data_IF_717756012874
#
_entry.id   IF_717756012874
#
_cell.length_a   1.000
_cell.length_b   1.000
_cell.length_c   1.000
_cell.angle_alpha   90.00
_cell.angle_beta   90.00
_cell.angle_gamma   90.00
#
_symmetry.space_group_name_H-M   'P 1'
#
loop_
_entity.id
_entity.type
_entity.pdbx_description
1 polymer ?
#
# COMPACT_ATOMS: atom_id res chain seq x y z
N UNK A 1 17.79 27.68 -43.64
CA UNK A 1 16.93 26.53 -42.85
C UNK A 1 15.87 27.66 -41.66
N UNK A 2 14.73 27.16 -41.99
CA UNK A 2 13.89 27.54 -40.89
C UNK A 2 14.05 27.66 -39.73
N UNK A 3 14.27 28.51 -38.97
CA UNK A 3 14.01 29.31 -37.16
C UNK A 3 13.14 28.50 -36.58
N UNK A 4 12.45 27.95 -35.98
CA UNK A 4 11.00 27.60 -34.74
C UNK A 4 11.08 28.12 -34.05
N UNK A 5 10.54 29.12 -33.26
CA UNK A 5 10.49 29.16 -32.08
C UNK A 5 9.61 28.43 -31.33
N UNK A 6 10.15 27.93 -30.49
CA UNK A 6 9.12 27.02 -29.20
C UNK A 6 8.72 27.43 -28.60
N UNK A 7 7.43 27.55 -27.86
CA UNK A 7 6.66 28.73 -26.98
C UNK A 7 6.25 27.40 -25.90
N UNK A 8 5.83 28.07 -24.58
CA UNK A 8 4.94 27.40 -23.52
C UNK A 8 4.08 27.20 -24.22
N UNK A 9 3.34 25.69 -23.96
CA UNK A 9 1.69 25.67 -24.33
C UNK A 9 0.88 26.45 -23.45
N UNK A 10 -0.55 25.88 -23.64
CA UNK A 10 -1.52 26.20 -22.38
C UNK A 10 -1.21 25.50 -21.45
N UNK A 11 -0.82 26.21 -19.89
CA UNK A 11 -0.52 25.63 -19.41
C UNK A 11 -1.74 25.42 -18.26
N UNK A 12 -3.04 26.36 -18.31
CA UNK A 12 -3.96 26.28 -17.46
C UNK A 12 -3.81 28.03 -16.97
N UNK A 13 -4.50 28.35 -16.03
CA UNK A 13 -4.54 29.36 -15.08
C UNK A 13 -3.29 29.72 -14.49
N UNK A 14 -2.24 29.05 -14.72
CA UNK A 14 -0.68 29.44 -14.18
C UNK A 14 0.34 30.64 -14.70
N UNK A 15 -0.06 31.83 -13.93
CA UNK A 15 0.78 32.98 -15.11
C UNK A 15 1.87 33.27 -13.94
N UNK A 16 3.34 33.22 -14.98
CA UNK A 16 4.78 33.43 -14.02
C UNK A 16 5.03 32.46 -13.29
N UNK A 17 5.52 30.85 -13.82
CA UNK A 17 5.58 29.88 -13.07
C UNK A 17 7.21 30.08 -13.38
N UNK A 18 8.17 29.66 -12.30
CA UNK A 18 9.08 29.91 -12.26
C UNK A 18 10.13 28.58 -12.48
N UNK A 19 11.21 28.61 -14.03
CA UNK A 19 12.38 27.28 -14.56
C UNK A 19 13.09 26.80 -13.53
N UNK A 20 12.74 25.55 -13.30
CA UNK A 20 13.48 24.48 -12.44
C UNK A 20 14.77 24.23 -12.77
N UNK A 21 14.18 23.25 -14.04
CA UNK A 21 15.62 22.67 -14.45
C UNK A 21 15.30 22.57 -16.26
N UNK A 22 16.59 22.50 -16.69
CA UNK A 22 16.38 22.57 -18.04
C UNK A 22 17.27 21.25 -18.70
N UNK A 23 15.85 20.43 -19.45
CA UNK A 23 16.63 18.53 -19.49
C UNK A 23 17.05 18.64 -20.64
N UNK A 24 17.72 19.77 -21.67
CA UNK A 24 17.93 19.88 -22.76
C UNK A 24 19.35 20.99 -22.91
N UNK A 25 20.11 20.60 -23.67
CA UNK A 25 21.47 21.37 -24.14
C UNK A 25 21.60 22.45 -25.41
N UNK A 26 22.13 23.30 -25.82
CA UNK A 26 22.15 23.75 -26.99
C UNK A 26 22.90 22.61 -28.10
N UNK A 27 22.95 22.30 -29.11
CA UNK A 27 23.32 21.76 -29.66
C UNK A 27 22.43 20.24 -29.99
N UNK A 28 21.88 19.55 -28.69
CA UNK A 28 20.72 18.65 -29.19
C UNK A 28 19.81 18.57 -29.99
N UNK A 29 19.94 17.28 -30.58
CA UNK A 29 18.67 16.68 -31.10
C UNK A 29 17.47 16.61 -30.40
N UNK A 30 16.33 17.66 -30.53
CA UNK A 30 14.58 17.22 -29.56
C UNK A 30 13.74 16.44 -30.72
N UNK A 31 12.81 15.75 -30.53
CA UNK A 31 11.61 14.95 -31.04
C UNK A 31 10.35 16.43 -30.53
N UNK A 32 9.49 15.82 -31.08
CA UNK A 32 8.26 16.63 -30.87
C UNK A 32 7.79 15.73 -29.31
N UNK A 33 7.17 16.84 -28.53
CA UNK A 33 6.49 15.93 -27.43
C UNK A 33 7.41 15.64 -26.63
N UNK A 34 9.03 16.19 -26.44
CA UNK A 34 10.08 15.64 -25.87
C UNK A 34 10.34 17.17 -24.43
N UNK A 35 10.61 16.55 -23.62
CA UNK A 35 10.50 17.74 -22.48
C UNK A 35 11.64 18.31 -22.66
N UNK A 36 12.06 19.72 -22.46
CA UNK A 36 12.92 20.60 -22.67
C UNK A 36 12.93 21.15 -21.30
N UNK A 37 12.30 21.54 -20.48
CA UNK A 37 12.34 22.52 -19.67
C UNK A 37 11.55 21.62 -18.20
N UNK A 38 11.61 21.81 -16.88
CA UNK A 38 10.80 22.06 -15.61
C UNK A 38 10.35 23.35 -15.23
N UNK A 39 9.31 23.90 -14.94
CA UNK A 39 9.00 24.90 -14.12
C UNK A 39 7.84 24.41 -13.42
N UNK A 40 7.79 24.94 -12.12
CA UNK A 40 7.18 25.02 -10.83
C UNK A 40 6.27 26.06 -10.77
N UNK A 41 5.63 25.97 -10.11
CA UNK A 41 4.01 26.96 -9.84
C UNK A 41 3.89 26.46 -8.20
N UNK A 42 3.34 27.13 -7.40
CA UNK A 42 3.07 27.27 -5.82
C UNK A 42 2.25 26.20 -5.53
N UNK A 43 1.88 24.88 -6.82
CA UNK A 43 1.02 24.01 -6.26
C UNK A 43 1.64 22.61 -7.07
N UNK A 44 2.77 22.72 -8.40
CA UNK A 44 2.92 21.68 -9.32
C UNK A 44 4.05 22.00 -9.95
N UNK A 45 5.28 21.04 -10.05
CA UNK A 45 5.56 20.58 -11.12
C UNK A 45 5.71 20.68 -12.38
N UNK A 46 5.73 20.95 -13.33
CA UNK A 46 5.43 20.45 -14.84
C UNK A 46 6.73 20.61 -15.96
N UNK A 47 6.56 19.46 -16.65
CA UNK A 47 7.23 19.49 -17.76
C UNK A 47 6.65 20.08 -18.86
N UNK A 48 7.55 20.99 -19.49
CA UNK A 48 7.41 21.77 -21.21
C UNK A 48 7.78 20.72 -22.08
N UNK A 49 7.33 20.42 -22.88
CA UNK A 49 7.70 19.27 -24.38
C UNK A 49 7.60 21.08 -25.66
N UNK A 50 8.77 20.19 -26.06
CA UNK A 50 9.13 20.61 -27.45
C UNK A 50 7.63 20.32 -28.80
N UNK A 51 7.24 21.34 -29.01
CA UNK A 51 6.01 21.60 -30.30
C UNK A 51 6.65 20.90 -31.11
N UNK A 52 8.11 20.75 -31.59
CA UNK A 52 8.25 20.43 -33.35
C UNK A 52 9.90 19.80 -32.73
N UNK A 53 10.13 18.69 -33.57
CA UNK A 53 11.29 18.35 -34.07
C UNK A 53 12.30 19.08 -34.03
N UNK A 54 13.47 19.45 -34.11
CA UNK A 54 14.47 20.15 -34.48
C UNK A 54 15.83 19.84 -33.50
N UNK A 55 16.48 20.56 -33.77
CA UNK A 55 17.95 20.31 -33.27
C UNK A 55 18.09 22.17 -32.63
N UNK A 56 18.36 22.06 -31.41
CA UNK A 56 18.38 23.55 -30.21
C UNK A 56 19.25 24.15 -30.50
N UNK A 57 18.94 25.23 -30.90
CA UNK A 57 20.50 26.12 -31.28
C UNK A 57 20.10 27.01 -29.75
N UNK A 58 19.50 27.72 -29.15
CA UNK A 58 19.86 28.71 -28.55
C UNK A 58 18.36 28.75 -27.45
N UNK A 59 18.68 28.43 -25.94
CA UNK A 59 17.52 28.95 -25.15
C UNK A 59 17.56 30.02 -24.99
N UNK A 60 16.44 30.85 -24.82
CA UNK A 60 15.72 31.83 -24.39
C UNK A 60 15.41 32.36 -22.95
N UNK A 61 15.73 31.33 -22.38
CA UNK A 61 14.86 31.73 -20.78
C UNK A 61 16.18 31.02 -19.67
N UNK A 62 16.63 30.76 -18.95
CA UNK A 62 17.92 30.72 -17.96
C UNK A 62 16.67 30.15 -16.22
N UNK A 63 17.43 28.98 -15.64
CA UNK A 63 17.39 28.62 -14.21
C UNK A 63 16.90 30.19 -13.74
N UNK A 64 15.32 29.88 -13.12
CA UNK A 64 15.06 30.55 -12.21
C UNK A 64 14.50 32.27 -12.98
N UNK A 65 14.10 32.49 -14.44
CA UNK A 65 13.34 33.05 -14.90
C UNK A 65 11.62 32.60 -14.80
N UNK A 66 11.18 33.94 -14.98
CA UNK A 66 9.84 33.15 -14.81
C UNK A 66 9.18 33.16 -16.05
N UNK A 67 8.28 31.98 -16.60
CA UNK A 67 7.13 32.23 -17.69
C UNK A 67 6.28 31.67 -17.72
N UNK A 68 5.41 32.93 -18.80
CA UNK A 68 4.13 32.32 -18.85
C UNK A 68 3.57 31.89 -20.19
N UNK A 69 2.30 31.47 -20.44
CA UNK A 69 1.67 30.72 -21.64
C UNK A 69 2.46 31.98 -22.82
N UNK A 70 2.68 31.06 -23.98
CA UNK A 70 3.06 31.83 -25.13
C UNK A 70 4.38 32.36 -25.20
N UNK A 71 5.53 32.52 -23.98
CA UNK A 71 6.43 32.82 -23.58
C UNK A 71 7.81 32.03 -24.48
N UNK A 72 8.40 32.49 -25.38
CA UNK A 72 9.65 31.46 -26.32
C UNK A 72 10.55 31.18 -25.36
N UNK A 73 10.89 29.70 -25.27
CA UNK A 73 11.81 28.98 -24.23
C UNK A 73 13.32 28.97 -25.16
N UNK A 74 13.02 28.44 -26.85
CA UNK A 74 14.28 27.63 -27.03
C UNK A 74 13.39 27.82 -28.92
N UNK A 75 14.91 28.31 -29.40
CA UNK A 75 15.09 28.40 -30.99
C UNK A 75 15.41 27.37 -31.34
N UNK A 76 14.94 26.45 -32.14
CA UNK A 76 15.16 25.03 -32.93
C UNK A 76 15.61 25.30 -34.69
N UNK A 77 16.49 24.59 -34.84
CA UNK A 77 16.45 24.47 -36.26
C UNK A 77 15.98 23.35 -36.94
N UNK A 78 14.39 23.39 -37.69
CA UNK A 78 14.07 22.20 -37.93
C UNK A 78 14.77 21.30 -39.12
N UNK A 79 15.08 20.06 -38.85
CA UNK A 79 15.24 19.17 -39.78
C UNK A 79 14.36 18.84 -40.90
N UNK A 80 15.06 19.16 -42.29
CA UNK A 80 13.95 19.04 -43.11
C UNK A 80 13.69 17.21 -43.23
N UNK A 81 12.55 17.15 -43.23
CA UNK A 81 11.44 15.98 -43.87
C UNK A 81 10.30 15.74 -43.21
N UNK A 82 9.31 15.94 -43.77
CA UNK A 82 7.98 15.30 -43.41
C UNK A 82 6.73 16.10 -43.00
N UNK A 83 6.28 17.30 -43.94
CA UNK A 83 5.10 17.46 -43.74
C UNK A 83 4.15 16.65 -44.30
N UNK A 84 2.79 16.41 -43.69
CA UNK A 84 1.39 16.21 -43.98
C UNK A 84 1.26 15.52 -43.17
N UNK A 85 0.19 15.55 -42.74
CA UNK A 85 -1.29 16.68 -42.98
C UNK A 85 -2.15 16.26 -41.81
N UNK A 86 -2.63 17.56 -40.71
CA UNK A 86 -4.09 17.15 -40.33
C UNK A 86 -5.12 16.95 -41.19
N UNK A 87 -6.59 16.48 -39.87
CA UNK A 87 -7.29 15.53 -40.25
C UNK A 87 -8.46 16.12 -40.62
N UNK A 88 -9.50 15.50 -41.80
CA UNK A 88 -10.98 15.10 -41.53
C UNK A 88 -11.75 14.21 -41.51
N UNK A 89 -12.58 14.43 -40.97
CA UNK A 89 -14.14 13.34 -40.69
C UNK A 89 -14.51 12.63 -41.52
N UNK A 90 -15.19 12.33 -40.90
CA UNK A 90 -16.17 11.11 -41.64
C UNK A 90 -16.44 9.90 -42.18
N UNK A 91 -17.06 9.03 -41.69
CA UNK A 91 -17.60 7.66 -41.61
C UNK A 91 -18.16 7.30 -43.11
N UNK A 92 -18.96 6.51 -43.72
CA UNK A 92 -18.54 4.96 -42.96
C UNK A 92 -18.68 3.93 -44.46
N UNK A 93 -18.29 2.55 -44.79
CA UNK A 93 -19.07 1.46 -45.17
C UNK A 93 -17.98 1.13 -45.89
N UNK A 94 -17.68 -0.18 -46.72
CA UNK A 94 -18.67 -1.60 -46.29
C UNK A 94 -17.51 -2.73 -46.68
N UNK A 95 -17.69 -4.18 -45.88
CA UNK A 95 -17.36 -5.33 -46.39
C UNK A 95 -17.45 -5.52 -47.44
N UNK A 96 -17.30 -6.93 -48.39
CA UNK A 96 -15.77 -8.13 -47.99
C UNK A 96 -15.31 -8.74 -48.34
N UNK A 97 -14.49 -9.91 -48.10
CA UNK A 97 -14.28 -11.01 -48.30
C UNK A 97 -12.89 -11.55 -48.59
N UNK A 98 -12.63 -12.70 -47.84
CA UNK A 98 -12.44 -13.85 -48.27
C UNK A 98 -10.74 -14.41 -48.10
N UNK A 99 -10.82 -15.62 -47.43
CA UNK A 99 -9.40 -16.08 -46.97
C UNK A 99 -8.67 -16.90 -48.76
N UNK A 100 -7.57 -17.47 -48.08
CA UNK A 100 -7.36 -18.35 -46.80
C UNK A 100 -5.53 -18.74 -46.90
N UNK A 101 -5.48 -19.46 -45.97
CA UNK A 101 -4.15 -19.96 -45.35
C UNK A 101 -3.21 -20.60 -46.15
N UNK A 102 -1.97 -21.09 -46.33
CA UNK A 102 -1.67 -22.23 -45.42
C UNK A 102 -0.97 -22.13 -44.52
N UNK A 103 -0.61 -23.27 -43.68
CA UNK A 103 0.42 -24.58 -42.76
C UNK A 103 1.60 -24.65 -43.16
N UNK A 104 2.05 -24.48 -42.12
CA UNK A 104 3.16 -26.11 -41.60
C UNK A 104 4.60 -25.43 -41.49
N UNK A 105 5.01 -25.03 -40.71
CA UNK A 105 6.69 -25.87 -40.13
C UNK A 105 6.97 -25.80 -39.27
N UNK A 106 7.25 -26.86 -37.54
CA UNK A 106 8.03 -26.19 -37.09
C UNK A 106 9.56 -27.32 -37.61
N UNK A 107 10.85 -27.38 -37.17
CA UNK A 107 11.06 -28.01 -36.79
C UNK A 107 12.20 -27.86 -35.59
N UNK A 108 12.07 -28.79 -34.47
CA UNK A 108 13.12 -29.95 -33.99
C UNK A 108 14.20 -29.13 -32.83
N UNK A 109 13.99 -29.43 -31.72
CA UNK A 109 14.93 -29.39 -30.58
C UNK A 109 16.87 -29.57 -30.84
N UNK A 110 17.26 -28.38 -30.16
CA UNK A 110 19.06 -29.02 -29.96
C UNK A 110 18.70 -29.22 -28.76
N UNK A 111 19.34 -30.12 -28.30
CA UNK A 111 19.63 -30.79 -26.82
C UNK A 111 21.36 -30.17 -26.84
N UNK A 112 21.80 -29.60 -25.89
CA UNK A 112 23.34 -29.53 -25.40
C UNK A 112 23.68 -29.48 -24.11
N UNK A 113 24.20 -30.26 -24.00
CA UNK A 113 25.13 -30.69 -22.20
C UNK A 113 25.25 -29.49 -21.36
N UNK A 114 25.07 -29.62 -20.16
CA UNK A 114 25.46 -29.11 -18.91
C UNK A 114 27.06 -29.98 -18.75
N UNK A 115 28.14 -29.20 -18.68
CA UNK A 115 29.18 -29.20 -17.96
C UNK A 115 28.95 -28.88 -16.12
N UNK A 116 29.56 -30.27 -15.54
CA UNK A 116 29.79 -30.53 -14.30
C UNK A 116 30.80 -30.00 -13.19
N UNK A 117 30.63 -29.37 -12.55
CA UNK A 117 31.46 -28.12 -11.50
C UNK A 117 32.39 -29.24 -10.79
N UNK A 118 33.66 -29.02 -10.14
CA UNK A 118 34.44 -29.10 -9.24
C UNK A 118 34.15 -28.81 -7.75
N UNK A 119 33.98 -29.39 -6.87
CA UNK A 119 33.98 -29.15 -5.57
C UNK A 119 35.60 -28.49 -4.80
N UNK A 120 36.20 -27.71 -4.15
CA UNK A 120 36.45 -27.22 -2.99
C UNK A 120 35.77 -27.16 -1.95
N UNK A 121 36.91 -27.15 -0.76
CA UNK A 121 36.82 -27.49 0.61
C UNK A 121 36.10 -26.91 1.08
N UNK A 122 35.05 -27.13 2.31
CA UNK A 122 34.63 -26.67 3.50
C UNK A 122 35.80 -25.86 4.37
N UNK A 123 36.21 -25.06 5.32
CA UNK A 123 36.45 -24.07 6.17
C UNK A 123 36.08 -24.01 7.39
N UNK A 124 36.16 -24.39 8.40
CA UNK A 124 35.46 -24.65 9.76
C UNK A 124 35.22 -23.05 10.05
N UNK A 125 33.39 -23.32 11.13
CA UNK A 125 32.93 -22.30 11.50
C UNK A 125 33.07 -22.02 12.66
N UNK A 126 33.25 -20.67 13.06
CA UNK A 126 33.49 -19.63 14.01
C UNK A 126 32.34 -19.56 14.76
N UNK A 127 32.00 -19.36 15.93
CA UNK A 127 31.10 -19.69 16.87
C UNK A 127 30.45 -18.49 16.51
N UNK A 128 29.15 -17.91 16.30
CA UNK A 128 27.99 -16.68 16.67
C UNK A 128 28.42 -16.55 17.87
N UNK A 129 28.08 -15.20 18.10
CA UNK A 129 28.15 -14.44 19.64
C UNK A 129 26.23 -14.54 19.68
N UNK A 130 25.72 -14.87 20.58
CA UNK A 130 24.45 -15.24 21.29
C UNK A 130 23.98 -13.63 21.22
N UNK A 131 22.94 -13.58 20.49
CA UNK A 131 22.06 -12.28 20.35
C UNK A 131 21.34 -12.47 21.90
N UNK A 132 21.82 -11.31 22.78
CA UNK A 132 21.39 -10.72 23.47
C UNK A 132 19.97 -10.32 23.49
N UNK A 133 18.90 -10.98 23.65
CA UNK A 133 17.38 -9.93 23.81
C UNK A 133 17.83 -8.26 24.09
N UNK A 134 17.52 -7.58 23.01
CA UNK A 134 17.19 -6.10 24.02
C UNK A 134 15.88 -5.80 24.76
N UNK A 135 16.02 -5.62 26.04
CA UNK A 135 14.96 -5.78 27.05
C UNK A 135 14.31 -3.91 26.83
N UNK A 136 13.28 -3.42 26.17
CA UNK A 136 13.30 -2.71 25.65
C UNK A 136 12.36 -1.27 26.62
N UNK A 137 12.68 -1.96 28.14
CA UNK A 137 12.88 -1.26 29.63
C UNK A 137 14.11 -0.14 28.96
N UNK A 138 13.77 1.23 28.74
CA UNK A 138 15.08 1.85 28.53
C UNK A 138 14.63 3.11 30.19
N UNK A 139 15.17 2.93 31.60
CA UNK A 139 14.70 3.70 32.26
C UNK A 139 14.80 4.98 32.25
N UNK A 140 13.35 5.58 32.50
CA UNK A 140 12.71 7.34 32.42
C UNK A 140 14.09 8.17 33.19
N UNK A 141 14.72 8.80 32.74
CA UNK A 141 15.78 10.14 34.00
C UNK A 141 14.31 10.57 34.50
N UNK A 142 14.90 10.39 36.10
CA UNK A 142 14.26 11.15 36.83
C UNK A 142 14.87 13.01 36.89
N UNK A 143 14.27 14.13 36.93
CA UNK A 143 14.83 15.23 36.58
C UNK A 143 15.05 15.45 38.30
N UNK A 144 16.45 15.80 38.44
CA UNK A 144 16.63 16.49 39.66
C UNK A 144 15.97 18.00 39.58
N UNK A 145 14.98 18.41 40.99
CA UNK A 145 14.20 19.39 40.89
C UNK A 145 15.55 20.35 41.62
N UNK A 146 16.21 21.08 40.99
CA UNK A 146 17.40 22.13 41.14
C UNK A 146 18.19 22.48 39.74
N UNK A 147 18.92 23.57 40.39
CA UNK A 147 20.09 24.40 39.53
C UNK A 147 20.70 23.42 38.95
N UNK A 148 21.50 22.86 38.32
CA UNK A 148 22.78 21.59 37.36
C UNK A 148 23.87 22.51 38.34
N UNK A 149 24.56 21.86 39.60
CA UNK A 149 25.70 21.67 40.40
C UNK A 149 26.99 21.72 39.77
N UNK A 150 27.39 22.60 38.73
CA UNK A 150 28.55 22.10 38.35
C UNK A 150 29.67 23.19 38.19
N UNK A 151 30.96 23.05 37.82
CA UNK A 151 31.87 24.03 37.90
C UNK A 151 32.14 24.47 36.74
N UNK A 152 32.55 25.88 36.61
CA UNK A 152 32.75 26.90 35.12
C UNK A 152 33.17 26.10 34.09
N UNK A 153 33.94 24.95 34.41
CA UNK A 153 35.00 24.18 33.17
C UNK A 153 34.18 23.20 32.84
N UNK A 154 33.08 22.71 33.35
CA UNK A 154 32.40 21.46 33.19
C UNK A 154 31.42 22.28 32.41
N UNK A 155 30.81 22.96 32.91
CA UNK A 155 29.77 23.69 31.83
C UNK A 155 30.37 24.84 30.79
N UNK A 156 31.55 25.04 30.69
CA UNK A 156 31.85 25.21 29.45
C UNK A 156 31.92 23.79 28.16
N UNK A 157 32.73 22.80 28.87
CA UNK A 157 32.79 21.75 28.30
C UNK A 157 31.40 20.83 27.74
N UNK A 158 30.06 21.04 28.65
CA UNK A 158 29.38 20.62 28.59
C UNK A 158 28.46 21.46 27.42
N UNK A 159 28.78 22.47 27.13
CA UNK A 159 28.08 23.34 25.88
C UNK A 159 28.87 23.14 24.50
N UNK A 160 30.40 22.84 24.76
CA UNK A 160 30.82 22.30 23.87
C UNK A 160 30.42 21.15 22.78
N UNK A 161 29.83 20.05 24.09
CA UNK A 161 29.69 19.08 23.47
C UNK A 161 27.87 18.99 23.47
N UNK A 162 26.88 19.96 23.30
CA UNK A 162 25.96 20.44 23.11
C UNK A 162 25.13 20.01 24.58
N UNK A 163 25.67 19.70 25.62
CA UNK A 163 25.13 18.11 26.62
C UNK A 163 23.87 19.37 27.33
N UNK A 164 22.97 19.37 27.56
CA UNK A 164 22.03 19.78 28.32
C UNK A 164 22.24 19.37 29.76
N UNK A 165 22.96 20.05 30.85
CA UNK A 165 23.46 19.67 32.15
C UNK A 165 22.27 18.93 33.20
N UNK A 166 21.69 19.44 32.82
CA UNK A 166 19.84 19.37 33.32
C UNK A 166 19.42 18.12 33.37
N UNK A 167 20.09 16.98 32.69
CA UNK A 167 19.79 15.79 32.59
C UNK A 167 20.71 14.46 32.39
N UNK A 168 21.81 15.56 32.75
CA UNK A 168 23.19 14.75 33.33
C UNK A 168 23.11 14.16 35.41
N UNK A 169 23.34 13.12 35.50
CA UNK A 169 23.43 12.57 36.89
C UNK A 169 24.78 13.10 37.34
N UNK A 170 24.93 13.95 38.76
CA UNK A 170 26.06 14.18 39.56
C UNK A 170 26.88 13.03 40.11
N UNK A 171 27.79 12.78 39.73
CA UNK A 171 28.31 11.76 40.96
C UNK A 171 29.70 12.48 41.91
N UNK A 172 29.71 13.68 41.47
CA UNK A 172 30.45 14.56 42.85
C UNK A 172 30.08 14.86 44.18
N UNK A 173 31.11 15.00 45.15
CA UNK A 173 30.27 15.70 46.39
C UNK A 173 29.33 16.52 46.09
N UNK A 174 28.18 16.36 47.09
CA UNK A 174 26.88 16.85 47.12
C UNK A 174 26.08 17.20 46.11
N UNK A 175 26.64 15.72 44.74
CA UNK A 175 25.84 15.96 43.59
C UNK A 175 26.01 16.41 42.62
N UNK A 176 27.36 17.08 42.79
CA UNK A 176 28.00 17.82 41.93
C UNK A 176 28.91 17.21 40.36
N UNK A 177 27.62 17.63 38.65
CA UNK A 177 28.22 17.34 38.24
C UNK A 177 29.84 17.05 37.74
N UNK A 178 30.65 16.26 37.18
CA UNK A 178 32.16 16.51 37.00
C UNK A 178 31.81 16.24 35.58
N UNK A 179 33.55 16.47 35.12
CA UNK A 179 33.58 16.26 33.67
C UNK A 179 33.21 14.72 32.96
N UNK A 180 33.49 13.48 33.69
CA UNK A 180 33.42 12.31 33.35
C UNK A 180 32.42 11.93 33.42
N UNK A 181 31.22 12.65 34.27
CA UNK A 181 29.50 12.40 34.08
C UNK A 181 28.80 13.09 32.52
N UNK A 182 29.68 13.72 32.28
CA UNK A 182 29.22 14.39 31.36
C UNK A 182 29.71 13.69 29.85
N UNK A 183 31.14 13.23 30.23
CA UNK A 183 31.62 11.76 29.18
C UNK A 183 30.54 10.81 28.92
N UNK A 184 30.39 10.61 30.15
CA UNK A 184 29.64 9.08 30.32
C UNK A 184 27.99 8.93 29.59
N UNK A 185 27.33 9.94 30.18
CA UNK A 185 26.05 10.96 29.29
C UNK A 185 26.44 10.79 28.20
N UNK A 186 27.10 11.35 27.53
CA UNK A 186 27.66 11.37 26.04
C UNK A 186 27.41 10.13 25.47
N UNK A 187 28.75 9.01 25.90
CA UNK A 187 28.69 7.72 25.44
C UNK A 187 27.57 6.96 25.67
N UNK A 188 26.57 7.13 27.15
CA UNK A 188 25.48 6.59 26.59
C UNK A 188 24.47 6.62 26.42
N UNK A 189 23.77 8.47 25.47
CA UNK A 189 23.36 8.94 24.56
C UNK A 189 23.66 8.46 23.30
N UNK A 190 25.11 8.23 22.76
CA UNK A 190 25.98 7.44 21.67
C UNK A 190 25.47 6.48 20.94
N UNK A 191 25.26 5.83 22.68
CA UNK A 191 25.36 4.42 22.49
C UNK A 191 23.86 3.42 22.30
N UNK A 192 22.89 4.76 22.21
CA UNK A 192 21.42 4.53 22.43
C UNK A 192 21.08 3.85 23.75
N UNK A 193 21.74 4.00 24.62
CA UNK A 193 21.42 3.69 25.81
C UNK A 193 20.96 4.31 26.73
N UNK A 194 20.91 5.61 26.49
CA UNK A 194 20.25 6.78 26.74
C UNK A 194 19.40 7.55 25.90
N UNK A 195 18.36 8.33 26.13
CA UNK A 195 17.84 9.27 25.51
C UNK A 195 17.69 10.06 25.76
N UNK A 196 18.08 11.68 25.22
CA UNK A 196 17.57 12.66 25.86
C UNK A 196 16.11 13.21 25.78
N UNK A 197 15.81 14.40 26.84
CA UNK A 197 14.16 15.00 26.76
C UNK A 197 14.07 15.06 25.36
N UNK A 198 15.07 15.95 24.25
CA UNK A 198 15.23 16.29 23.17
C UNK A 198 14.67 15.08 22.01
N UNK A 199 15.57 14.59 22.25
CA UNK A 199 15.35 13.05 21.45
C UNK A 199 13.95 12.29 21.92
N UNK A 200 13.52 11.95 23.12
CA UNK A 200 12.28 11.45 23.51
C UNK A 200 10.64 12.57 23.48
N UNK A 201 10.97 13.57 23.12
CA UNK A 201 9.74 14.41 22.64
C UNK A 201 10.13 14.46 20.85
N UNK A 202 11.03 14.20 19.95
CA UNK A 202 11.32 13.97 18.95
C UNK A 202 11.00 12.46 18.27
N UNK A 203 10.94 11.48 19.02
CA UNK A 203 10.45 10.06 19.17
C UNK A 203 9.09 9.60 19.61
N UNK A 204 8.41 10.65 19.86
CA UNK A 204 7.04 10.57 19.67
C UNK A 204 6.19 10.93 18.33
N UNK A 205 6.96 11.07 17.53
CA UNK A 205 5.99 11.13 15.90
C UNK A 205 7.10 10.75 14.99
N UNK A 206 8.21 9.52 14.81
CA UNK A 206 8.18 8.67 13.71
C UNK A 206 8.15 7.90 13.55
N UNK A 207 7.21 7.44 12.86
CA UNK A 207 7.53 6.11 12.34
C UNK A 207 8.80 5.58 11.97
N UNK A 208 9.24 4.18 12.55
CA UNK A 208 10.63 3.47 11.74
C UNK A 208 11.13 4.05 10.52
N UNK A 209 11.90 4.77 10.78
CA UNK A 209 13.13 5.94 10.01
C UNK A 209 12.79 6.11 8.78
N UNK A 210 11.23 6.27 8.66
CA UNK A 210 10.88 7.24 7.35
C UNK A 210 10.55 8.89 7.25
N UNK A 211 11.46 9.26 7.15
CA UNK A 211 11.12 11.34 7.00
C UNK A 211 10.29 11.60 6.12
N UNK A 212 9.00 11.62 6.80
CA UNK A 212 7.83 11.61 6.07
C UNK A 212 7.67 13.82 7.10
N UNK A 213 7.09 14.22 6.15
CA UNK A 213 6.97 15.79 6.52
C UNK A 213 5.63 15.64 7.34
N UNK A 214 5.60 16.50 8.00
CA UNK A 214 4.90 16.69 9.51
C UNK A 214 3.80 17.14 8.77
N UNK A 215 2.72 16.66 9.49
CA UNK A 215 1.11 17.01 8.84
C UNK A 215 0.74 18.14 8.98
N UNK A 216 0.48 18.99 7.86
CA UNK A 216 -0.07 20.38 7.67
C UNK A 216 -1.02 21.07 8.62
N UNK A 217 -0.56 22.27 9.77
CA UNK A 217 -1.61 22.38 10.72
C UNK A 217 -1.74 23.81 10.01
N UNK A 218 -3.27 23.44 9.93
CA UNK A 218 -3.99 24.80 9.43
C UNK A 218 -5.06 24.90 10.34
N UNK A 219 -5.29 26.64 10.86
CA UNK A 219 -6.20 27.05 11.10
C UNK A 219 -7.11 27.41 10.21
N UNK A 220 -8.04 26.17 10.64
CA UNK A 220 -9.50 26.43 9.40
C UNK A 220 -10.62 27.50 10.32
N UNK A 221 -10.75 27.58 11.54
CA UNK A 221 -11.24 28.62 11.69
C UNK A 221 -11.04 30.33 10.77
N UNK A 222 -10.13 30.11 10.06
CA UNK A 222 -9.93 31.34 8.96
C UNK A 222 -11.08 31.36 8.28
N UNK A 223 -11.36 30.59 7.68
CA UNK A 223 -11.71 30.25 6.64
C UNK A 223 -13.48 30.08 6.65
N UNK A 224 -14.31 30.44 7.81
CA UNK A 224 -15.14 30.02 7.91
C UNK A 224 -15.34 28.98 9.71
N UNK A 225 -17.00 29.23 10.16
CA UNK A 225 -17.25 28.55 11.14
C UNK A 225 -16.69 26.96 11.01
N UNK A 226 -16.74 26.09 12.20
CA UNK A 226 -15.93 25.12 12.56
C UNK A 226 -16.33 24.33 13.65
N UNK A 227 -16.83 22.95 13.28
CA UNK A 227 -17.16 22.22 14.35
C UNK A 227 -15.63 20.98 14.93
N UNK A 228 -15.81 21.12 16.04
CA UNK A 228 -14.74 20.22 16.53
C UNK A 228 -15.25 18.99 17.06
N UNK A 229 -14.84 17.95 16.78
CA UNK A 229 -15.63 16.35 17.38
C UNK A 229 -15.01 15.76 17.42
N UNK A 230 -14.04 15.17 18.82
CA UNK A 230 -13.15 14.15 19.02
C UNK A 230 -13.61 12.65 18.14
N UNK A 231 -12.34 12.12 17.95
CA UNK A 231 -12.68 11.19 17.18
C UNK A 231 -12.67 9.72 18.45
N UNK A 232 -13.86 8.83 18.37
CA UNK A 232 -13.87 7.71 19.38
C UNK A 232 -12.73 6.89 19.43
N UNK A 233 -12.72 6.27 20.37
CA UNK A 233 -11.26 5.34 20.57
C UNK A 233 -11.21 4.49 19.93
N UNK A 234 -12.10 3.77 19.21
CA UNK A 234 -11.76 2.74 18.02
C UNK A 234 -11.14 3.43 17.06
N UNK A 235 -11.53 4.50 15.97
CA UNK A 235 -11.12 5.20 15.13
C UNK A 235 -9.94 5.64 15.38
N UNK A 236 -9.40 5.97 16.92
CA UNK A 236 -7.82 6.71 17.72
C UNK A 236 -7.16 5.16 17.32
N UNK A 237 -7.30 4.38 17.87
CA UNK A 237 -6.77 2.88 17.80
C UNK A 237 -6.61 2.67 15.78
N UNK A 238 -8.12 2.09 15.52
CA UNK A 238 -7.85 1.79 14.10
C UNK A 238 -6.93 2.75 13.36
N UNK A 239 -7.59 4.03 13.29
CA UNK A 239 -6.52 5.17 12.32
C UNK A 239 -5.16 4.75 12.53
N UNK A 240 -4.21 5.14 13.81
CA UNK A 240 -2.80 4.45 13.43
C UNK A 240 -2.52 3.14 13.26
N UNK A 241 -3.22 2.29 13.81
CA UNK A 241 -2.71 1.05 12.59
C UNK A 241 -3.23 0.70 11.22
N UNK A 242 -4.16 1.14 10.72
CA UNK A 242 -4.33 1.45 9.06
C UNK A 242 -3.15 2.64 8.73
N UNK A 243 -2.39 3.53 9.15
CA UNK A 243 -1.78 4.34 8.84
C UNK A 243 -0.27 3.30 8.96
N UNK A 244 0.10 2.70 10.18
CA UNK A 244 0.98 1.94 9.54
C UNK A 244 0.98 0.56 9.06
N UNK A 245 0.10 -0.25 8.66
CA UNK A 245 0.14 -1.22 7.25
C UNK A 245 0.08 -0.16 6.44
N UNK A 246 -0.67 0.65 5.97
CA UNK A 246 -0.24 1.59 4.87
C UNK A 246 1.10 1.28 4.09
N UNK A 247 2.09 2.26 5.11
CA UNK A 247 3.31 2.74 5.09
C UNK A 247 4.24 1.47 5.07
N UNK A 248 3.66 0.62 5.84
CA UNK A 248 4.64 -0.89 5.75
C UNK A 248 4.37 -1.90 4.70
N UNK A 249 3.56 -1.78 4.49
CA UNK A 249 3.01 -3.15 3.44
C UNK A 249 3.38 -2.79 2.15
N UNK A 250 3.88 -2.98 1.08
CA UNK A 250 3.70 -2.74 -0.24
C UNK A 250 2.51 -3.77 -0.64
N UNK A 251 1.03 -2.77 -0.60
CA UNK A 251 0.18 -3.29 -0.87
C UNK A 251 -0.19 -3.14 -2.43
N UNK A 252 -0.42 -4.36 -3.30
CA UNK A 252 -1.28 -4.83 -4.60
C UNK A 252 -2.19 -5.34 -4.68
N UNK A 253 -3.47 -4.87 -5.34
CA UNK A 253 -4.24 -5.25 -5.48
C UNK A 253 -4.89 -5.90 -6.63
N UNK A 254 -5.36 -7.07 -6.82
CA UNK A 254 -5.89 -7.96 -7.76
C UNK A 254 -7.03 -7.71 -7.68
N UNK A 255 -8.35 -7.48 -8.91
CA UNK A 255 -8.89 -7.33 -8.80
C UNK A 255 -9.92 -8.81 -10.08
N UNK A 256 -10.85 -9.46 -9.99
CA UNK A 256 -11.25 -10.26 -10.68
C UNK A 256 -13.16 -10.25 -10.19
N UNK A 257 -13.87 -11.27 -11.24
CA UNK A 257 -15.26 -11.54 -10.85
C UNK A 257 -15.57 -12.49 -11.08
N UNK A 258 -16.73 -13.39 -10.04
CA UNK A 258 -16.88 -14.34 -9.80
C UNK A 258 -19.00 -14.65 -10.19
N UNK A 259 -19.07 -15.45 -10.98
CA UNK A 259 -19.73 -15.74 -11.34
C UNK A 259 -20.89 -16.50 -10.50
N UNK A 260 -21.76 -15.95 -9.58
CA UNK A 260 -22.32 -16.66 -8.49
C UNK A 260 -23.53 -17.02 -8.60
N UNK A 261 -24.59 -17.07 -9.92
CA UNK A 261 -26.04 -16.94 -10.52
C UNK A 261 -26.07 -18.54 -9.50
N UNK A 262 -25.60 -19.31 -9.70
CA UNK A 262 -26.21 -20.80 -9.43
C UNK A 262 -26.03 -20.97 -7.81
N UNK A 263 -24.91 -20.14 -7.15
CA UNK A 263 -24.75 -20.35 -5.70
C UNK A 263 -25.53 -19.49 -4.76
N UNK A 264 -26.01 -18.44 -5.84
CA UNK A 264 -26.99 -17.29 -4.99
C UNK A 264 -28.54 -18.07 -5.27
N UNK A 265 -29.00 -18.99 -6.10
CA UNK A 265 -29.80 -19.59 -6.10
C UNK A 265 -29.79 -20.59 -5.00
N UNK A 266 -28.51 -21.47 -5.17
CA UNK A 266 -28.55 -22.37 -3.80
C UNK A 266 -28.67 -21.65 -2.56
N UNK A 267 -28.31 -20.49 -2.08
CA UNK A 267 -28.75 -19.74 -1.05
C UNK A 267 -29.77 -19.52 -0.68
N UNK A 268 -30.63 -18.85 -1.45
CA UNK A 268 -31.99 -18.83 -1.68
C UNK A 268 -32.64 -19.54 -1.18
N UNK A 269 -32.68 -20.53 -1.58
CA UNK A 269 -33.21 -22.34 -1.81
C UNK A 269 -33.04 -22.56 -0.21
N UNK A 270 -31.82 -22.50 0.42
CA UNK A 270 -31.34 -23.30 1.69
C UNK A 270 -31.76 -22.48 2.52
N UNK A 271 -31.91 -20.45 2.71
CA UNK A 271 -32.42 -19.63 3.28
C UNK A 271 -33.94 -20.35 3.75
N UNK A 272 -35.03 -20.43 2.48
CA UNK A 272 -36.15 -20.98 2.19
C UNK A 272 -36.22 -22.09 3.32
N UNK A 273 -35.72 -23.08 2.47
CA UNK A 273 -35.58 -24.42 3.82
C UNK A 273 -35.09 -24.24 5.24
N UNK A 274 -34.23 -23.69 5.96
CA UNK A 274 -34.04 -23.12 7.14
C UNK A 274 -34.51 -21.94 7.80
N UNK A 275 -35.32 -21.54 7.22
CA UNK A 275 -36.71 -20.55 7.64
C UNK A 275 -37.07 -20.50 9.10
N UNK A 276 -37.66 -21.85 9.61
CA UNK A 276 -38.10 -22.28 10.60
C UNK A 276 -36.95 -22.42 12.07
N UNK A 277 -35.67 -22.36 11.34
CA UNK A 277 -34.26 -22.46 12.44
C UNK A 277 -34.09 -21.10 12.73
N UNK A 278 -34.23 -20.36 12.02
CA UNK A 278 -33.75 -18.45 12.22
C UNK A 278 -32.39 -18.14 11.80
N UNK A 279 -31.97 -19.32 11.29
CA UNK A 279 -30.50 -19.27 10.65
C UNK A 279 -30.72 -18.91 9.48
N UNK A 280 -29.78 -17.29 8.79
CA UNK A 280 -29.99 -16.89 7.91
C UNK A 280 -28.55 -16.96 7.19
N UNK A 281 -28.45 -17.78 5.92
CA UNK A 281 -27.55 -17.99 5.15
C UNK A 281 -26.98 -16.75 4.62
N UNK A 282 -25.89 -16.14 4.64
CA UNK A 282 -25.32 -14.98 3.89
C UNK A 282 -24.38 -15.24 2.57
N UNK A 283 -24.07 -14.53 1.80
CA UNK A 283 -23.05 -14.72 0.78
C UNK A 283 -21.82 -14.63 1.07
N UNK A 284 -21.69 -14.13 2.06
CA UNK A 284 -20.20 -14.19 2.90
C UNK A 284 -20.03 -15.32 3.51
N UNK A 285 -21.03 -16.36 4.21
CA UNK A 285 -20.89 -17.76 4.72
C UNK A 285 -20.02 -18.07 3.49
N UNK A 286 -20.75 -18.84 1.85
CA UNK A 286 -20.06 -19.18 1.34
C UNK A 286 -18.37 -18.46 0.98
N UNK A 287 -18.17 -17.36 0.92
CA UNK A 287 -17.17 -17.19 0.75
C UNK A 287 -16.04 -17.11 1.33
N UNK A 288 -16.31 -17.20 3.14
CA UNK A 288 -15.16 -17.93 3.52
C UNK A 288 -14.87 -19.36 3.62
N UNK A 289 -15.97 -20.20 3.41
CA UNK A 289 -15.66 -21.56 3.20
C UNK A 289 -14.62 -21.93 2.00
N UNK A 290 -15.04 -20.53 1.05
CA UNK A 290 -14.07 -21.15 -0.40
C UNK A 290 -12.93 -20.26 -0.22
N UNK A 291 -12.87 -19.24 0.61
CA UNK A 291 -11.63 -18.59 0.90
C UNK A 291 -10.89 -19.87 1.76
N UNK A 292 -11.24 -20.32 2.48
CA UNK A 292 -10.64 -21.90 3.45
C UNK A 292 -9.93 -23.00 2.58
N UNK A 293 -10.79 -23.30 1.43
CA UNK A 293 -10.49 -24.13 0.72
C UNK A 293 -9.43 -23.65 -0.50
N UNK A 294 -9.04 -21.77 -0.73
CA UNK A 294 -8.09 -21.65 -1.37
C UNK A 294 -6.48 -21.56 -0.34
N UNK A 295 -7.06 -21.16 0.75
CA UNK A 295 -5.84 -20.82 1.79
C UNK A 295 -5.27 -22.62 1.89
N UNK A 296 -6.30 -23.28 1.96
CA UNK A 296 -5.50 -24.80 1.87
C UNK A 296 -4.60 -24.87 0.54
N UNK A 297 -5.23 -24.62 -0.25
CA UNK A 297 -4.18 -24.72 -2.12
C UNK A 297 -2.88 -23.98 -2.06
N UNK A 298 -3.40 -22.49 -1.26
CA UNK A 298 -2.01 -21.37 -1.34
C UNK A 298 -1.59 -21.55 -0.52
N UNK A 299 -0.74 -21.72 -0.12
CA UNK A 299 -0.75 -21.57 1.86
C UNK A 299 0.62 -20.27 2.02
N UNK A 300 0.66 -19.79 0.66
CA UNK A 300 1.62 -18.71 1.12
C UNK A 300 0.70 -17.45 1.55
N UNK A 301 -0.74 -17.52 1.28
CA UNK A 301 -1.76 -16.62 1.74
C UNK A 301 -2.48 -16.77 3.06
N UNK A 302 -1.82 -17.98 3.67
CA UNK A 302 -2.35 -18.58 5.18
C UNK A 302 -1.02 -17.85 6.00
N UNK A 303 -0.31 -17.40 5.50
CA UNK A 303 1.04 -16.78 6.41
C UNK A 303 1.36 -15.59 7.03
N UNK A 304 2.21 -14.99 8.07
CA UNK A 304 2.81 -13.85 8.33
C UNK A 304 4.35 -13.69 8.49
N UNK A 305 4.54 -12.90 8.08
CA UNK A 305 6.01 -12.27 7.97
C UNK A 305 6.44 -11.69 9.55
N UNK A 306 7.36 -12.96 9.81
CA UNK A 306 8.28 -12.39 11.17
C UNK A 306 9.47 -12.18 10.95
N UNK A 307 10.29 -11.30 10.90
CA UNK A 307 11.32 -10.73 10.10
C UNK A 307 11.96 -10.71 9.18
N UNK A 308 12.94 -12.21 9.02
CA UNK A 308 13.18 -12.36 7.86
C UNK A 308 11.97 -13.91 7.83
N UNK A 309 11.35 -14.10 8.11
CA UNK A 309 10.94 -15.36 8.25
C UNK A 309 9.47 -15.27 7.82
N UNK A 310 8.74 -16.41 6.97
CA UNK A 310 7.45 -16.64 6.85
C UNK A 310 6.64 -17.64 8.19
N UNK A 311 5.74 -17.71 8.34
CA UNK A 311 5.45 -18.19 9.44
C UNK A 311 3.79 -19.20 8.71
N UNK A 312 3.94 -20.00 8.39
CA UNK A 312 3.21 -20.84 8.08
C UNK A 312 1.90 -21.16 9.30
N UNK A 313 0.93 -20.64 9.09
CA UNK A 313 -0.50 -21.32 10.24
C UNK A 313 -1.06 -22.66 9.89
N UNK A 314 -0.87 -23.61 10.50
CA UNK A 314 -2.05 -24.63 10.44
C UNK A 314 -3.25 -24.89 10.94
N UNK A 315 -3.98 -23.62 11.02
CA UNK A 315 -5.59 -23.03 11.68
C UNK A 315 -5.92 -22.46 10.19
N UNK A 316 -7.35 -22.01 10.65
CA UNK A 316 -8.31 -21.31 9.69
C UNK A 316 -8.87 -20.74 10.17
N UNK A 317 -8.39 -19.06 10.71
CA UNK A 317 -9.48 -18.11 11.54
C UNK A 317 -9.72 -17.41 10.29
N UNK A 318 -10.95 -17.28 10.15
CA UNK A 318 -11.69 -15.61 9.03
C UNK A 318 -11.60 -14.53 9.81
N UNK A 319 -11.15 -13.26 10.06
CA UNK A 319 -11.29 -12.02 9.87
C UNK A 319 -12.83 -11.59 9.12
N UNK A 320 -13.43 -10.95 9.54
CA UNK A 320 -14.40 -10.61 8.68
C UNK A 320 -14.65 -8.98 9.11
N UNK A 321 -14.97 -8.06 7.94
CA UNK A 321 -15.32 -6.51 8.99
C UNK A 321 -16.75 -6.25 9.25
N UNK A 322 -17.06 -5.77 10.19
CA UNK A 322 -18.35 -5.51 10.44
C UNK A 322 -18.25 -4.05 10.98
N UNK A 323 -19.76 -3.54 10.33
CA UNK A 323 -19.59 -1.73 10.87
C UNK A 323 -20.45 -1.69 12.34
N UNK A 324 -19.84 -1.09 13.00
CA UNK A 324 -20.98 -0.76 14.42
C UNK A 324 -20.46 1.51 14.10
N UNK A 325 -22.24 1.38 15.01
CA UNK A 325 -22.29 2.64 15.78
C UNK A 325 -20.93 3.69 15.83
N UNK A 326 -19.67 3.12 16.51
CA UNK A 326 -18.62 3.27 17.36
C UNK A 326 -17.10 3.48 16.14
N UNK A 327 -17.97 2.44 14.66
CA UNK A 327 -16.79 2.14 13.55
C UNK A 327 -16.26 0.73 13.50
N UNK A 328 -15.48 0.70 12.47
CA UNK A 328 -14.89 -1.15 11.59
C UNK A 328 -14.51 -1.52 12.79
N UNK A 329 -15.04 -2.61 13.21
CA UNK A 329 -13.62 -3.75 13.49
C UNK A 329 -14.02 -5.10 13.16
N UNK A 330 -13.07 -5.92 13.26
CA UNK A 330 -12.93 -7.13 12.68
C UNK A 330 -13.10 -8.22 13.99
N UNK A 331 -14.37 -8.97 13.97
CA UNK A 331 -14.51 -10.20 14.64
C UNK A 331 -13.80 -11.32 13.42
N UNK A 332 -13.29 -12.47 14.39
CA UNK A 332 -12.70 -13.37 13.93
C UNK A 332 -13.33 -14.61 13.76
N UNK A 333 -13.70 -15.41 13.19
CA UNK A 333 -14.54 -17.00 12.79
C UNK A 333 -13.14 -17.82 13.32
N UNK A 334 -13.34 -18.47 14.36
CA UNK A 334 -12.24 -19.83 14.65
C UNK A 334 -12.61 -20.75 13.51
N UNK A 335 -11.40 -21.80 13.53
CA UNK A 335 -11.96 -23.01 12.89
C UNK A 335 -12.72 -22.96 11.59
N UNK A 336 -12.72 -22.34 10.68
CA UNK A 336 -13.74 -22.12 9.64
C UNK A 336 -13.49 -23.15 8.73
N UNK A 337 -12.00 -24.12 9.01
CA UNK A 337 -12.21 -25.32 8.12
C UNK A 337 -12.91 -26.45 8.74
N UNK A 338 -12.94 -26.57 9.91
CA UNK A 338 -13.77 -28.03 10.41
C UNK A 338 -15.49 -27.32 10.68
N UNK A 339 -15.95 -26.36 10.30
CA UNK A 339 -17.27 -25.70 10.53
C UNK A 339 -17.99 -25.92 8.85
N UNK A 340 -19.48 -26.20 8.78
CA UNK A 340 -20.11 -25.96 8.35
C UNK A 340 -20.87 -24.76 7.66
N UNK A 341 -21.73 -24.42 6.50
CA UNK A 341 -22.17 -23.24 6.05
C UNK A 341 -23.06 -22.87 7.24
N UNK A 342 -24.17 -23.79 7.48
CA UNK A 342 -25.10 -23.12 8.82
C UNK A 342 -24.53 -22.60 10.24
N UNK A 343 -23.33 -23.46 10.29
CA UNK A 343 -22.45 -23.18 11.76
C UNK A 343 -21.95 -21.52 11.29
N UNK A 344 -20.74 -21.62 10.55
CA UNK A 344 -20.28 -20.51 10.01
C UNK A 344 -21.00 -18.88 10.26
N UNK A 345 -22.53 -19.23 9.12
CA UNK A 345 -23.67 -17.95 9.39
C UNK A 345 -23.98 -17.62 10.74
N UNK A 346 -24.26 -18.83 11.84
CA UNK A 346 -24.56 -18.95 13.04
C UNK A 346 -23.94 -17.78 14.20
N UNK A 347 -22.75 -18.16 14.07
CA UNK A 347 -21.61 -18.04 14.62
C UNK A 347 -20.80 -16.44 14.22
N UNK A 348 -21.06 -16.17 12.93
CA UNK A 348 -20.79 -14.98 12.26
C UNK A 348 -22.47 -13.74 12.62
N UNK A 349 -23.36 -14.22 12.62
CA UNK A 349 -24.63 -13.58 13.26
C UNK A 349 -24.17 -13.34 14.49
N UNK A 350 -23.91 -14.12 15.49
CA UNK A 350 -23.81 -13.98 16.38
C UNK A 350 -22.76 -12.86 16.96
N UNK A 351 -21.05 -12.86 16.41
CA UNK A 351 -19.90 -12.34 16.26
C UNK A 351 -20.56 -10.22 16.00
N UNK A 352 -21.13 -10.63 14.78
CA UNK A 352 -21.98 -9.54 14.44
C UNK A 352 -22.81 -8.54 15.27
N UNK A 353 -23.78 -9.59 16.16
CA UNK A 353 -24.54 -8.84 17.28
C UNK A 353 -23.90 -8.15 18.32
N UNK A 354 -22.88 -9.25 18.76
CA UNK A 354 -21.67 -8.64 20.18
C UNK A 354 -21.01 -7.46 19.27
N UNK A 355 -20.50 -7.35 18.08
CA UNK A 355 -19.85 -6.31 17.63
C UNK A 355 -20.46 -4.98 17.38
N UNK A 356 -21.93 -5.08 17.23
CA UNK A 356 -23.09 -4.02 17.39
C UNK A 356 -23.24 -3.28 18.46
N UNK A 357 -23.31 -4.57 19.79
CA UNK A 357 -23.78 -4.32 21.27
C UNK A 357 -22.10 -3.25 21.88
N UNK A 358 -21.13 -3.84 21.25
CA UNK A 358 -19.92 -2.85 21.72
C UNK A 358 -19.14 -4.19 22.90
N UNK A 359 -19.65 -5.15 22.46
CA UNK A 359 -19.57 -6.47 23.54
C UNK A 359 -18.27 -7.36 23.32
N UNK A 360 -17.69 -6.94 22.07
CA UNK A 360 -16.55 -7.88 21.31
C UNK A 360 -15.54 -8.35 22.29
N UNK A 361 -14.90 -9.42 23.02
CA UNK A 361 -14.07 -9.04 23.61
C UNK A 361 -12.31 -8.87 22.96
N UNK A 362 -11.55 -8.85 23.34
CA UNK A 362 -10.15 -8.74 22.64
C UNK A 362 -9.72 -10.24 22.15
N UNK A 363 -10.23 -11.95 22.54
CA UNK A 363 -10.02 -12.63 22.20
C UNK A 363 -11.18 -12.71 20.85
N UNK A 364 -12.10 -12.47 20.65
CA UNK A 364 -13.04 -12.43 19.73
C UNK A 364 -12.45 -11.15 18.28
N UNK A 365 -11.31 -10.51 18.73
CA UNK A 365 -10.40 -10.09 17.42
C UNK A 365 -9.02 -10.44 17.00
N UNK A 366 -8.82 -11.31 17.85
CA UNK A 366 -7.45 -12.08 17.51
C UNK A 366 -7.30 -13.28 16.85
N UNK A 367 -6.14 -13.78 16.31
CA UNK A 367 -5.23 -14.95 15.37
C UNK A 367 -5.99 -15.11 14.42
N UNK A 368 -6.26 -14.08 13.75
CA UNK A 368 -6.65 -14.05 12.18
C UNK A 368 -5.91 -14.30 10.94
N UNK A 369 -5.80 -15.27 10.80
CA UNK A 369 -5.48 -15.56 8.97
C UNK A 369 -5.26 -14.75 7.88
N UNK A 370 -6.59 -14.54 7.33
CA UNK A 370 -7.33 -14.12 6.16
C UNK A 370 -8.35 -13.12 6.93
N UNK A 371 -8.55 -12.36 6.32
CA UNK A 371 -9.45 -11.09 6.55
C UNK A 371 -10.44 -10.60 5.15
N UNK A 372 -11.96 -10.65 4.84
CA UNK A 372 -12.67 -10.30 4.63
C UNK A 372 -13.36 -9.07 4.86
N UNK A 373 -13.12 -8.36 3.78
CA UNK A 373 -14.18 -6.78 3.90
C UNK A 373 -15.33 -7.15 2.76
N UNK A 374 -16.54 -6.99 3.03
CA UNK A 374 -17.95 -6.75 2.43
C UNK A 374 -18.81 -5.43 2.54
N UNK A 375 -18.39 -4.86 1.43
CA UNK A 375 -19.36 -3.71 0.97
C UNK A 375 -20.68 -4.34 -0.23
N UNK A 376 -20.67 -5.51 -0.08
CA UNK A 376 -21.92 -5.66 -1.06
C UNK A 376 -23.47 -4.88 -0.65
N UNK A 377 -23.52 -5.47 0.73
CA UNK A 377 -24.89 -4.29 0.79
C UNK A 377 -24.54 -2.79 0.62
N UNK A 378 -23.88 -2.52 0.33
CA UNK A 378 -23.53 -0.48 0.57
C UNK A 378 -23.75 -0.44 -0.95
N UNK A 379 -22.67 -0.86 -1.47
CA UNK A 379 -22.17 0.08 -3.00
C UNK A 379 -20.99 -0.52 -3.53
N UNK A 380 -20.16 0.30 -4.95
CA UNK A 380 -19.39 0.10 -5.33
C UNK A 380 -19.11 -1.12 -6.19
N UNK A 381 -17.99 -1.22 -7.18
CA UNK A 381 -17.42 -1.87 -8.51
C UNK A 381 -16.37 -3.08 -7.55
N UNK A 382 -15.39 -1.64 -7.52
CA UNK A 382 -14.39 -2.45 -6.85
C UNK A 382 -13.58 -1.68 -5.52
N UNK A 383 -12.42 -1.64 -5.02
CA UNK A 383 -11.96 -1.18 -3.89
C UNK A 383 -10.92 -2.10 -3.52
N UNK A 384 -9.47 -0.99 -3.06
CA UNK A 384 -8.44 -1.63 -2.59
C UNK A 384 -8.54 -1.67 -0.69
N UNK A 385 -8.44 -2.62 -0.59
CA UNK A 385 -8.78 -2.97 0.91
C UNK A 385 -7.43 -2.92 1.90
N UNK A 386 -6.92 -2.58 2.66
CA UNK A 386 -5.85 -2.49 3.66
C UNK A 386 -5.78 -3.67 4.29
N UNK A 387 -4.47 -4.15 3.80
CA UNK A 387 -4.68 -5.68 4.77
C UNK A 387 -4.26 -5.46 6.47
N UNK A 388 -4.66 -5.61 7.16
CA UNK A 388 -5.01 -6.28 8.31
C UNK A 388 -3.94 -7.09 9.24
N UNK A 389 -2.55 -6.27 9.57
CA UNK A 389 -1.19 -6.65 9.89
C UNK A 389 -1.66 -7.50 11.05
N UNK A 390 -0.79 -8.74 11.27
CA UNK A 390 -0.01 -9.23 10.79
C UNK A 390 -0.57 -10.15 9.47
N UNK A 391 -1.69 -10.17 9.10
CA UNK A 391 -2.18 -11.44 8.10
C UNK A 391 -1.09 -10.83 6.61
N UNK A 392 -0.97 -11.38 5.55
CA UNK A 392 -0.34 -10.76 4.23
C UNK A 392 -1.42 -10.64 3.52
N UNK A 393 -2.74 -10.84 3.12
CA UNK A 393 -4.10 -10.57 2.17
C UNK A 393 -4.84 -10.14 3.11
N UNK A 394 -6.07 -9.55 2.11
CA UNK A 394 -7.27 -9.34 2.31
C UNK A 394 -7.93 -9.47 1.12
N UNK A 395 -9.47 -9.84 1.10
CA UNK A 395 -10.62 -9.70 0.40
C UNK A 395 -11.27 -8.62 0.31
N UNK A 396 -11.60 -7.87 -0.88
CA UNK A 396 -12.82 -7.15 -0.79
C UNK A 396 -13.90 -7.69 -1.80
N UNK A 397 -15.05 -7.77 -0.98
CA UNK A 397 -16.06 -8.22 -1.59
C UNK A 397 -17.43 -6.75 -1.96
N UNK A 398 -17.20 -6.49 -3.26
CA UNK A 398 -18.26 -5.67 -3.75
C UNK A 398 -19.51 -5.76 -3.85
N UNK A 399 -20.55 -4.99 -4.60
CA UNK A 399 -21.87 -5.46 -4.72
C UNK A 399 -21.92 -6.33 -5.67
N UNK A 400 -22.91 -7.40 -5.62
CA UNK A 400 -23.16 -8.09 -6.61
C UNK A 400 -23.79 -7.71 -7.68
N UNK A 401 -23.61 -7.58 -9.02
CA UNK A 401 -24.66 -7.33 -10.25
C UNK A 401 -24.82 -8.37 -11.58
N UNK A 402 -26.15 -7.92 -12.18
CA UNK A 402 -26.15 -8.49 -13.21
C UNK A 402 -25.30 -8.27 -14.59
N UNK A 403 -24.80 -9.06 -15.09
CA UNK A 403 -23.72 -8.46 -16.25
C UNK A 403 -24.22 -9.61 -17.67
N UNK A 404 -23.87 -9.06 -18.45
CA UNK A 404 -23.91 -9.74 -19.64
C UNK A 404 -22.80 -10.72 -19.90
N UNK A 405 -23.12 -11.76 -19.80
CA UNK A 405 -22.14 -12.98 -20.05
C UNK A 405 -22.36 -13.67 -21.49
N UNK A 406 -20.91 -13.83 -22.46
CA UNK A 406 -21.01 -14.61 -23.48
C UNK A 406 -20.96 -15.74 -23.11
N UNK A 407 -21.83 -16.93 -23.59
CA UNK A 407 -21.84 -18.52 -23.29
C UNK A 407 -21.28 -19.17 -24.23
N UNK A 408 -20.97 -18.36 -25.66
CA UNK A 408 -20.31 -19.01 -26.44
C UNK A 408 -21.44 -19.07 -27.71
N UNK A 409 -22.80 -19.02 -27.54
CA UNK A 409 -23.94 -18.64 -28.25
C UNK A 409 -24.35 -17.36 -28.18
N UNK A 410 -24.90 -16.63 -26.96
CA UNK A 410 -25.65 -15.48 -27.21
C UNK A 410 -24.98 -15.03 -25.66
N UNK A 411 -25.09 -13.27 -25.23
CA UNK A 411 -25.27 -13.19 -23.75
C UNK A 411 -26.20 -13.53 -22.87
N UNK A 412 -25.94 -14.02 -22.05
CA UNK A 412 -26.70 -14.65 -20.93
C UNK A 412 -26.68 -13.58 -19.86
N UNK A 413 -27.76 -13.35 -18.95
CA UNK A 413 -27.53 -12.49 -17.94
C UNK A 413 -27.11 -13.03 -16.71
N UNK A 414 -25.57 -12.98 -15.79
CA UNK A 414 -25.30 -13.76 -14.85
C UNK A 414 -25.36 -12.88 -14.07
N UNK A 415 -25.05 -13.22 -12.65
CA UNK A 415 -24.69 -12.32 -11.42
C UNK A 415 -23.28 -12.60 -10.89
N UNK A 416 -22.74 -11.35 -11.41
CA UNK A 416 -21.41 -11.41 -10.47
C UNK A 416 -20.87 -10.92 -9.72
N UNK A 417 -19.86 -11.12 -8.61
CA UNK A 417 -19.50 -10.70 -7.46
C UNK A 417 -18.30 -10.20 -7.71
N UNK A 418 -17.57 -8.85 -7.69
CA UNK A 418 -16.94 -8.38 -7.79
C UNK A 418 -15.77 -8.73 -6.50
N UNK A 419 -14.53 -9.09 -6.86
CA UNK A 419 -13.30 -9.85 -5.83
C UNK A 419 -12.32 -8.69 -5.75
N UNK A 420 -12.00 -7.92 -4.63
CA UNK A 420 -10.08 -7.54 -4.92
C UNK A 420 -9.59 -7.75 -3.88
N UNK A 421 -8.65 -8.55 -4.15
CA UNK A 421 -7.55 -9.08 -3.51
C UNK A 421 -6.71 -8.63 -3.43
N UNK A 422 -5.94 -7.42 -2.34
CA UNK A 422 -4.94 -6.92 -1.98
C UNK A 422 -4.25 -7.86 -0.77
N UNK A 423 -2.95 -8.19 -1.38
CA UNK A 423 -1.98 -8.58 -0.81
C UNK A 423 -0.22 -8.31 -0.40
N UNK A 424 0.04 -8.47 0.41
CA UNK A 424 1.54 -7.85 0.72
C UNK A 424 2.77 -8.52 -0.23
N UNK A 425 3.41 -7.67 -1.20
CA UNK A 425 4.30 -7.79 -2.33
C UNK A 425 5.73 -8.49 -1.91
N UNK A 426 5.73 -8.31 -0.65
CA UNK A 426 7.07 -8.65 -0.20
C UNK A 426 6.78 -10.86 0.15
N UNK A 427 5.63 -10.83 0.48
CA UNK A 427 5.79 -12.40 0.05
C UNK A 427 4.78 -12.80 -0.86
N UNK A 428 3.85 -12.34 -1.40
CA UNK A 428 3.25 -12.77 -2.56
C UNK A 428 3.54 -12.03 -3.85
N UNK A 429 3.42 -12.79 -5.24
CA UNK A 429 4.03 -12.18 -6.25
C UNK A 429 2.27 -11.98 -7.23
N UNK A 430 2.49 -11.46 -8.38
CA UNK A 430 1.43 -11.21 -8.87
C UNK A 430 0.73 -12.32 -9.36
N UNK A 431 1.72 -13.27 -9.66
CA UNK A 431 1.25 -14.39 -10.37
C UNK A 431 0.25 -15.74 -9.35
N UNK A 432 1.04 -15.29 -8.63
CA UNK A 432 0.20 -16.43 -6.84
C UNK A 432 -1.16 -15.41 -7.19
N UNK A 433 -1.27 -14.26 -6.63
CA UNK A 433 -2.63 -13.73 -6.74
C UNK A 433 -3.53 -13.68 -7.82
N UNK A 434 -3.10 -14.07 -8.87
CA UNK A 434 -3.43 -14.09 -9.65
C UNK A 434 -4.43 -15.45 -9.94
N UNK A 435 -3.69 -16.50 -9.61
CA UNK A 435 -3.79 -17.53 -9.59
C UNK A 435 -5.33 -17.97 -8.47
N UNK A 436 -4.62 -17.48 -6.86
CA UNK A 436 -5.83 -17.42 -5.85
C UNK A 436 -6.93 -17.54 -6.57
N UNK A 437 -6.87 -15.89 -7.03
CA UNK A 437 -7.93 -15.14 -7.41
C UNK A 437 -9.30 -15.94 -8.34
N UNK A 438 -8.55 -16.41 -9.39
CA UNK A 438 -8.83 -17.49 -10.33
C UNK A 438 -9.37 -18.67 -10.04
N UNK A 439 -8.53 -19.13 -8.62
CA UNK A 439 -9.14 -20.16 -7.97
C UNK A 439 -10.66 -20.42 -7.44
N UNK A 440 -10.47 -19.13 -6.80
CA UNK A 440 -11.87 -18.77 -5.67
C UNK A 440 -12.66 -18.04 -6.63
N UNK A 441 -12.33 -17.83 -8.10
CA UNK A 441 -14.02 -17.64 -8.42
C UNK A 441 -14.62 -18.73 -9.11
N UNK A 442 -13.37 -19.79 -9.72
CA UNK A 442 -13.98 -20.98 -9.95
C UNK A 442 -15.24 -21.84 -9.02
N UNK A 443 -14.23 -21.94 -7.68
CA UNK A 443 -14.86 -22.26 -6.61
C UNK A 443 -16.15 -21.72 -6.21
N UNK A 444 -16.10 -20.40 -6.38
CA UNK A 444 -17.70 -19.67 -6.17
C UNK A 444 -18.58 -20.08 -7.67
N UNK A 445 -17.86 -20.31 -8.87
CA UNK A 445 -18.92 -20.75 -9.54
C UNK A 445 -19.29 -22.00 -9.88
N UNK A 446 -18.81 -22.73 -9.32
CA UNK A 446 -19.40 -24.46 -9.06
C UNK A 446 -18.49 -24.40 -7.51
N UNK A 447 -19.66 -24.38 -6.73
CA UNK A 447 -19.20 -24.68 -5.36
C UNK A 447 -19.35 -26.12 -4.89
N UNK A 448 -19.30 -27.15 -5.12
CA UNK A 448 -19.02 -28.19 -5.62
C UNK A 448 -17.84 -28.52 -5.22
N UNK A 449 -16.94 -27.76 -6.06
CA UNK A 449 -15.08 -28.25 -6.29
C UNK A 449 -14.41 -28.12 -4.67
N UNK A 450 -15.05 -27.50 -3.75
CA UNK A 450 -14.96 -27.64 -2.49
C UNK A 450 -14.60 -28.84 -1.74
N UNK A 451 -15.51 -30.07 -2.44
CA UNK A 451 -14.86 -31.28 -1.82
C UNK A 451 -13.95 -32.04 -2.54
N UNK A 452 -13.34 -31.48 -3.52
CA UNK A 452 -12.31 -31.90 -4.42
C UNK A 452 -11.08 -31.00 -3.91
#
# INVERSE_FOLDING_TARGET
MAQIEIKVPDIGDFKDVGVIELLAKPGDAVQADQSLITVESDKASMEIPSSHAGVLKEFKVKLGDKVSEGSVIAIAEAAAEAAASAPAAAAPKEEPKTAPAPASQAPAAIKTEAPTAPATPAAPAAPAPAAAALDNTRPAINQPQGLPHASPSVRKFARELGVPLAEVQGSGPKGRITQEDVQKFTQAVMSGNLQTQAQAARGGMGGAGLDLLPWPKVDFAKFGPIERKELSRIKKISGANLARNWVMIPHVTNNDEADITELESFRVHTNKENEKSGIKVTMLAFVIKAVVAALKKYPDFNASLDGDALVYKQYFHIGFAADTPNGLVVPVLKNADQKGILQISQEMGELAQKAREGKLGSADMQGGCFTISSLGGIGGTHFTPIINAPEVAILGLSRSSLKPVWDGKQFAPRLTLPLSLSYDHRVIDGAAAARFNAYLSQVLADYRRILL
#
